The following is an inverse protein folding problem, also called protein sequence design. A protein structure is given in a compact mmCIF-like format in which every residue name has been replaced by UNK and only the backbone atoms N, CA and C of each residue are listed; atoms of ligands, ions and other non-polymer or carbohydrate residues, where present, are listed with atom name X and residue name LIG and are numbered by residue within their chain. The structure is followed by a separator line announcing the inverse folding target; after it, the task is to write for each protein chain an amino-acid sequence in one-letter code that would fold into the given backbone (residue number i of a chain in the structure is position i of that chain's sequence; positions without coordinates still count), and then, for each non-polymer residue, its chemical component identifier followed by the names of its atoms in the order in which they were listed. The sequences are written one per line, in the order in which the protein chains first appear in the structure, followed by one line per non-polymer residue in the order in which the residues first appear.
data_IF_514041573312
#
_entry.id   IF_514041573312
#
_cell.length_a   1.000
_cell.length_b   1.000
_cell.length_c   1.000
_cell.angle_alpha   90.00
_cell.angle_beta   90.00
_cell.angle_gamma   90.00
#
_symmetry.space_group_name_H-M   'P 1'
#
loop_
_entity.id
_entity.type
_entity.pdbx_description
1 polymer ?
#
# COMPACT_ATOMS: atom_id res chain seq x y z
N UNK A 1 -21.46 -10.52 8.42
CA UNK A 1 -19.73 -10.08 7.21
C UNK A 1 -20.50 -8.84 6.81
N UNK A 2 -20.15 -7.59 6.97
CA UNK A 2 -20.66 -6.98 6.30
C UNK A 2 -21.22 -7.31 4.33
N UNK A 3 -21.80 -6.10 4.12
CA UNK A 3 -21.99 -6.62 2.73
C UNK A 3 -21.24 -6.35 1.80
N UNK A 4 -20.77 -7.10 0.91
CA UNK A 4 -19.85 -6.62 -0.50
C UNK A 4 -20.33 -5.32 -1.36
N UNK A 5 -21.53 -4.74 -1.15
CA UNK A 5 -22.31 -3.96 -2.30
C UNK A 5 -22.20 -2.56 -1.96
N UNK A 6 -21.52 -2.01 -0.66
CA UNK A 6 -21.05 -0.80 -0.63
C UNK A 6 -19.86 -0.22 -1.45
N UNK A 7 -18.80 -0.32 -1.97
CA UNK A 7 -17.82 0.31 -2.67
C UNK A 7 -18.56 1.14 -3.81
N UNK A 8 -19.35 2.22 -3.64
CA UNK A 8 -19.93 2.90 -4.05
C UNK A 8 -18.63 3.91 -4.35
N UNK A 9 -17.69 3.82 -5.44
CA UNK A 9 -17.25 4.68 -6.69
C UNK A 9 -17.54 6.19 -6.00
N UNK A 10 -17.04 6.62 -5.12
CA UNK A 10 -17.17 8.31 -4.55
C UNK A 10 -15.65 8.88 -5.67
N UNK A 11 -16.12 9.12 -6.92
CA UNK A 11 -14.97 9.53 -8.00
C UNK A 11 -14.51 11.03 -7.44
N UNK A 12 -13.75 11.07 -6.41
CA UNK A 12 -12.49 12.26 -6.39
C UNK A 12 -11.53 11.56 -5.79
N UNK A 13 -10.33 11.10 -6.90
CA UNK A 13 -9.41 10.29 -6.72
C UNK A 13 -8.12 11.23 -6.13
N UNK A 14 -8.20 10.66 -4.35
CA UNK A 14 -7.50 11.18 -3.54
C UNK A 14 -5.87 12.12 -4.04
N UNK A 15 -4.81 11.23 -4.79
CA UNK A 15 -3.65 11.35 -6.13
C UNK A 15 -3.91 13.01 -6.93
N UNK A 16 -5.01 12.64 -7.09
CA UNK A 16 -5.31 14.22 -8.23
C UNK A 16 -5.50 15.21 -7.18
N UNK A 17 -6.13 15.18 -6.23
CA UNK A 17 -6.22 16.59 -5.46
C UNK A 17 -4.99 16.90 -4.82
N UNK A 18 -3.90 16.02 -4.51
CA UNK A 18 -2.57 16.06 -3.73
C UNK A 18 -1.53 15.24 -4.47
N UNK A 19 -1.58 16.35 -5.54
CA UNK A 19 -0.60 15.82 -6.44
C UNK A 19 0.55 16.48 -6.29
N UNK A 20 0.69 17.65 -5.56
CA UNK A 20 2.00 18.57 -4.95
C UNK A 20 2.80 17.29 -4.17
N UNK A 21 2.23 16.70 -3.47
CA UNK A 21 3.13 15.82 -2.72
C UNK A 21 3.85 14.64 -3.83
N UNK A 22 3.29 14.41 -4.93
CA UNK A 22 4.05 13.34 -5.56
C UNK A 22 5.06 13.51 -6.76
N UNK A 23 6.79 14.06 -5.48
CA UNK A 23 7.69 14.47 -5.94
C UNK A 23 8.93 13.46 -6.37
N UNK A 24 8.40 12.38 -6.82
CA UNK A 24 9.65 11.10 -7.03
C UNK A 24 8.71 10.76 -8.34
N UNK A 25 9.72 10.10 -9.45
CA UNK A 25 8.95 9.23 -10.32
C UNK A 25 9.47 7.78 -10.44
N UNK A 26 8.91 6.83 -10.67
CA UNK A 26 9.68 5.85 -11.01
C UNK A 26 9.90 5.41 -12.36
N UNK A 27 10.96 4.26 -12.71
CA UNK A 27 11.50 4.13 -14.43
C UNK A 27 10.04 4.40 -15.29
N UNK A 28 9.25 3.30 -14.43
CA UNK A 28 7.54 3.21 -15.54
C UNK A 28 6.93 4.36 -15.74
N UNK A 29 7.24 5.61 -14.77
CA UNK A 29 6.34 6.73 -15.36
C UNK A 29 5.15 6.99 -14.03
N UNK A 30 4.88 6.55 -13.07
CA UNK A 30 4.46 6.29 -11.82
C UNK A 30 5.06 7.67 -11.04
N UNK A 31 4.07 8.56 -10.56
CA UNK A 31 4.34 9.52 -9.63
C UNK A 31 3.95 8.63 -8.65
N UNK A 32 4.78 9.28 -6.84
CA UNK A 32 5.04 8.53 -5.74
C UNK A 32 5.20 9.85 -4.95
N UNK A 33 5.23 9.27 -3.44
CA UNK A 33 5.45 10.59 -2.19
C UNK A 33 7.10 10.56 -1.81
N UNK A 34 7.55 8.94 -1.82
CA UNK A 34 9.14 9.36 -1.11
C UNK A 34 9.76 7.99 -2.07
N UNK A 35 11.03 8.30 -1.61
CA UNK A 35 12.27 7.28 -2.50
C UNK A 35 12.25 5.78 -2.18
N UNK A 36 11.30 5.59 -0.90
CA UNK A 36 11.60 4.44 -0.67
C UNK A 36 10.18 3.93 -1.32
N UNK A 37 8.73 4.69 -1.37
CA UNK A 37 7.26 3.82 -2.14
C UNK A 37 8.17 3.58 -3.46
N UNK A 38 9.07 4.63 -3.98
CA UNK A 38 9.23 4.63 -5.72
C UNK A 38 10.03 2.79 -5.35
N UNK A 39 10.83 2.99 -4.46
CA UNK A 39 11.72 1.20 -4.41
C UNK A 39 10.77 0.69 -4.51
N UNK A 40 9.51 0.50 -3.62
CA UNK A 40 8.55 -0.33 -3.34
C UNK A 40 7.83 -0.97 -4.86
N UNK A 41 7.64 0.15 -5.51
CA UNK A 41 6.78 0.32 -6.64
C UNK A 41 7.57 -0.38 -7.73
N UNK A 42 8.69 0.10 -7.99
CA UNK A 42 9.69 -0.89 -8.95
C UNK A 42 9.91 -2.27 -8.70
N UNK A 43 10.02 -2.60 -7.25
CA UNK A 43 10.05 -3.83 -7.67
C UNK A 43 8.97 -4.46 -7.48
N UNK A 44 7.74 -3.97 -7.47
CA UNK A 44 6.62 -4.75 -7.50
C UNK A 44 5.88 -4.66 -9.27
N UNK A 45 6.60 -3.70 -9.99
CA UNK A 45 6.49 -3.47 -11.34
C UNK A 45 7.69 -4.63 -12.07
N UNK A 46 8.58 -4.77 -11.34
CA UNK A 46 9.76 -5.47 -11.75
C UNK A 46 9.24 -7.15 -11.59
N UNK A 47 9.20 -7.10 -10.59
CA UNK A 47 8.37 -8.46 -10.12
C UNK A 47 7.04 -9.14 -11.03
N UNK A 48 6.38 -8.09 -11.87
CA UNK A 48 5.31 -8.47 -12.12
C UNK A 48 3.97 -8.27 -11.55
N UNK A 49 3.68 -7.55 -10.66
CA UNK A 49 2.43 -7.79 -9.39
C UNK A 49 1.99 -6.17 -9.79
N UNK A 50 0.75 -6.91 -10.22
CA UNK A 50 -0.65 -5.93 -10.31
C UNK A 50 -0.87 -5.41 -8.72
N UNK A 51 -0.33 -3.88 -9.06
CA UNK A 51 -0.79 -3.41 -7.70
C UNK A 51 -1.48 -1.52 -8.34
N UNK A 52 -2.60 -1.17 -7.67
CA UNK A 52 -2.65 -0.08 -7.07
C UNK A 52 -2.11 1.56 -6.26
N UNK A 53 -1.68 2.15 -6.74
CA UNK A 53 -1.26 2.80 -5.39
C UNK A 53 -1.75 3.67 -4.95
N UNK A 54 -1.98 4.23 -4.02
CA UNK A 54 -2.43 4.76 -3.57
C UNK A 54 -4.52 5.01 -3.22
N UNK A 55 -5.09 3.47 -3.41
CA UNK A 55 -6.27 3.54 -3.66
C UNK A 55 -6.82 4.43 -2.40
N UNK A 56 -8.68 4.72 -2.77
CA UNK A 56 -9.18 4.97 -1.76
C UNK A 56 -10.05 4.03 -1.37
N UNK A 57 -9.97 3.23 0.36
CA UNK A 57 -10.60 2.56 1.41
C UNK A 57 -11.63 3.37 1.78
N UNK A 58 -12.89 2.72 1.55
CA UNK A 58 -14.42 3.72 2.24
C UNK A 58 -14.65 2.70 2.82
N UNK A 59 -14.99 2.69 4.65
CA UNK A 59 -14.96 1.72 5.39
C UNK A 59 -16.19 2.84 6.49
N UNK A 60 -17.58 2.54 6.54
CA UNK A 60 -18.31 2.72 7.58
C UNK A 60 -18.40 4.54 7.39
N UNK A 61 -17.95 5.13 6.30
CA UNK A 61 -17.77 6.43 6.15
C UNK A 61 -16.63 6.79 6.13
N UNK A 62 -15.47 5.96 6.91
CA UNK A 62 -14.37 6.80 6.51
C UNK A 62 -13.29 6.34 5.40
N UNK A 63 -13.03 7.46 5.21
CA UNK A 63 -11.86 7.08 4.28
C UNK A 63 -10.44 7.05 4.45
N UNK A 64 -9.95 5.81 3.52
CA UNK A 64 -8.38 5.96 4.12
C UNK A 64 -7.54 5.63 2.30
N UNK A 65 -6.40 6.29 2.42
CA UNK A 65 -5.36 5.78 1.64
C UNK A 65 -4.06 4.92 2.28
N UNK A 66 -4.30 3.45 1.92
CA UNK A 66 -3.51 2.57 1.76
C UNK A 66 -1.93 3.04 1.10
N UNK A 67 -0.37 2.78 0.74
CA UNK A 67 0.36 3.10 0.18
C UNK A 67 0.19 2.39 -1.40
N UNK A 68 0.05 1.18 -1.10
CA UNK A 68 -0.15 0.14 -2.13
C UNK A 68 -1.69 -0.98 -1.57
N UNK A 69 -2.20 -1.31 -2.96
CA UNK A 69 -2.53 -2.48 -3.05
C UNK A 69 -2.82 -3.33 -4.16
N UNK A 70 -2.03 -4.60 -3.62
CA UNK A 70 -1.53 -5.72 -4.24
C UNK A 70 -2.84 -6.54 -4.74
N UNK A 71 -3.44 -6.55 -5.95
CA UNK A 71 -4.71 -6.64 -6.70
C UNK A 71 -4.77 -8.30 -6.89
N UNK A 72 -3.97 -8.86 -7.49
CA UNK A 72 -3.49 -10.38 -7.28
C UNK A 72 -3.63 -10.92 -6.23
N UNK A 73 -3.40 -10.53 -5.07
CA UNK A 73 -2.97 -11.63 -3.78
C UNK A 73 -4.86 -10.61 -2.56
N UNK A 74 -5.46 -9.66 -3.24
CA UNK A 74 -6.32 -8.68 -2.44
C UNK A 74 -5.51 -8.42 -1.32
N UNK A 75 -4.34 -7.65 -0.97
CA UNK A 75 -3.76 -7.33 0.19
C UNK A 75 -3.32 -5.80 0.05
N UNK A 76 -3.06 -5.19 1.15
CA UNK A 76 -3.02 -3.72 1.41
C UNK A 76 -1.18 -3.86 1.80
N UNK A 77 -0.33 -3.22 1.18
CA UNK A 77 1.04 -2.71 1.58
C UNK A 77 1.21 -1.11 2.02
N UNK A 78 1.67 -1.34 3.40
CA UNK A 78 2.04 0.23 4.00
C UNK A 78 3.41 0.09 4.23
N UNK A 79 3.71 1.40 4.35
CA UNK A 79 5.43 1.85 4.50
C UNK A 79 5.12 2.81 5.89
N UNK A 80 5.84 2.30 6.75
CA UNK A 80 5.41 3.28 8.23
C UNK A 80 6.80 4.22 8.03
N UNK A 81 7.22 4.86 7.37
CA UNK A 81 8.69 5.76 7.76
C UNK A 81 9.24 6.67 8.01
N UNK A 82 7.83 7.55 9.37
CA UNK A 82 8.22 8.71 9.79
C UNK A 82 7.47 8.56 11.29
N UNK A 83 8.33 8.77 12.26
CA UNK A 83 7.39 9.04 13.45
C UNK A 83 6.85 10.42 13.99
N UNK A 84 7.26 11.26 13.02
CA UNK A 84 6.29 13.05 12.91
C UNK A 84 4.89 12.61 13.52
N UNK A 85 4.43 13.46 14.10
CA UNK A 85 3.31 13.07 15.72
C UNK A 85 1.70 13.27 14.53
N UNK A 86 1.63 13.39 13.31
CA UNK A 86 1.21 13.42 12.46
C UNK A 86 0.97 11.96 11.75
N UNK A 87 1.79 11.61 11.41
CA UNK A 87 1.99 10.41 10.67
C UNK A 87 1.86 9.14 11.49
N UNK A 88 2.07 9.12 13.02
CA UNK A 88 1.93 8.29 13.84
C UNK A 88 0.60 8.10 14.11
N UNK A 89 -0.13 9.30 14.21
CA UNK A 89 -2.01 9.19 14.65
C UNK A 89 -2.55 9.02 13.28
N UNK A 90 -1.99 9.14 11.96
CA UNK A 90 -2.42 8.96 10.75
C UNK A 90 -2.13 6.95 10.99
N UNK A 91 -0.88 6.55 10.65
CA UNK A 91 -0.66 5.15 11.06
C UNK A 91 -1.35 4.40 12.41
N UNK A 92 -2.02 4.95 13.48
CA UNK A 92 -2.61 4.66 14.81
C UNK A 92 -4.06 4.34 14.15
N UNK A 93 -4.45 5.19 13.51
CA UNK A 93 -6.13 5.50 12.46
C UNK A 93 -6.04 4.51 11.53
N UNK A 94 -5.36 4.21 11.08
CA UNK A 94 -5.18 2.85 10.00
C UNK A 94 -5.20 1.45 10.78
N UNK A 95 -4.33 1.47 11.53
CA UNK A 95 -4.11 0.00 12.31
C UNK A 95 -5.42 -0.34 12.89
N UNK A 96 -6.19 0.41 13.45
CA UNK A 96 -7.57 0.51 14.64
C UNK A 96 -8.30 0.13 13.14
N UNK A 97 -8.68 0.67 12.17
CA UNK A 97 -9.55 0.75 11.23
C UNK A 97 -9.44 -1.04 10.83
N UNK A 98 -8.27 -1.49 10.32
CA UNK A 98 -7.75 -2.60 10.09
C UNK A 98 -7.99 -3.94 10.83
N UNK A 99 -7.92 -3.53 11.60
CA UNK A 99 -8.13 -4.29 13.02
C UNK A 99 -9.80 -4.62 12.79
N UNK A 100 -10.31 -3.32 13.30
CA UNK A 100 -11.69 -3.46 13.50
C UNK A 100 -12.61 -4.43 12.48
N UNK A 101 -12.21 -4.08 10.97
CA UNK A 101 -12.74 -5.27 10.14
C UNK A 101 -12.04 -6.22 9.79
N UNK A 102 -10.88 -6.52 9.95
CA UNK A 102 -10.07 -7.55 10.27
C UNK A 102 -9.52 -7.86 8.69
N UNK A 103 -8.81 -6.65 8.45
CA UNK A 103 -8.10 -6.02 6.80
C UNK A 103 -6.94 -6.80 6.93
N UNK A 104 -6.26 -7.83 6.35
CA UNK A 104 -5.06 -8.24 6.01
C UNK A 104 -4.05 -7.02 5.24
N UNK A 105 -2.69 -6.88 5.91
CA UNK A 105 -2.08 -6.18 5.40
C UNK A 105 -0.26 -6.20 5.73
N UNK A 106 0.14 -6.23 4.35
CA UNK A 106 2.31 -5.76 4.93
C UNK A 106 2.16 -4.69 5.46
N UNK A 107 2.98 -4.59 6.12
CA UNK A 107 3.73 -3.37 7.19
C UNK A 107 5.05 -3.83 6.66
N UNK A 108 5.78 -2.64 6.02
CA UNK A 108 7.35 -2.06 6.24
C UNK A 108 7.14 -1.07 6.80
N UNK A 109 8.96 -0.79 7.21
CA UNK A 109 8.88 -0.16 8.89
C UNK A 109 10.40 0.62 7.95
N UNK A 110 10.86 1.93 8.84
CA UNK A 110 12.23 2.65 7.84
C UNK A 110 13.05 1.81 8.30
N UNK A 111 13.47 0.70 9.53
CA UNK A 111 13.93 0.09 9.88
C UNK A 111 14.43 -1.19 8.34
N UNK A 112 13.60 -1.39 7.63
CA UNK A 112 13.61 -2.19 6.65
C UNK A 112 13.93 -1.77 5.42
N UNK A 113 14.41 -0.55 5.57
CA UNK A 113 15.18 0.59 4.06
C UNK A 113 15.78 -0.30 3.46
N UNK A 114 16.95 -0.47 4.29
CA UNK A 114 18.16 -1.13 4.03
C UNK A 114 18.14 -2.49 2.98
N UNK A 115 16.82 -3.66 3.49
CA UNK A 115 16.65 -4.45 3.37
C UNK A 115 15.27 -4.75 2.78
N UNK A 116 14.97 -3.92 1.90
CA UNK A 116 13.11 -3.63 1.72
C UNK A 116 12.81 -4.87 0.60
N UNK A 117 13.79 -5.41 -0.48
CA UNK A 117 13.58 -6.30 -1.14
C UNK A 117 13.42 -7.78 -0.78
N UNK A 118 14.19 -7.93 0.51
CA UNK A 118 14.36 -9.30 1.26
C UNK A 118 13.21 -9.24 1.87
N UNK A 119 12.40 -8.10 2.68
CA UNK A 119 11.58 -8.08 3.35
C UNK A 119 9.78 -8.04 2.21
N UNK A 120 9.85 -7.37 1.24
CA UNK A 120 8.82 -7.95 0.20
C UNK A 120 8.50 -8.97 -0.06
N UNK A 121 9.96 -9.56 -0.62
CA UNK A 121 10.15 -10.88 -0.79
C UNK A 121 9.38 -12.07 0.11
N UNK A 122 9.61 -11.95 1.45
CA UNK A 122 9.25 -12.99 2.22
C UNK A 122 7.86 -12.48 3.20
N UNK A 123 7.31 -11.14 2.59
CA UNK A 123 5.63 -11.12 3.17
C UNK A 123 5.21 -11.59 1.96
N UNK A 124 5.35 -11.00 0.79
CA UNK A 124 4.39 -11.95 -0.46
C UNK A 124 4.36 -13.05 -0.27
N UNK A 125 5.42 -14.04 -0.15
CA UNK A 125 5.18 -15.33 -0.35
C UNK A 125 4.48 -15.84 0.16
N UNK A 126 4.35 -15.36 1.80
CA UNK A 126 3.33 -16.04 2.81
C UNK A 126 1.52 -16.15 1.51
N UNK A 127 1.87 -15.03 1.00
CA UNK A 127 0.25 -15.19 -0.07
C UNK A 127 0.53 -15.31 -0.82
N UNK A 128 1.09 -15.60 -1.71
CA UNK A 128 1.49 -15.85 -2.95
C UNK A 128 2.29 -17.61 -2.70
N UNK A 129 1.06 -18.16 -2.58
CA UNK A 129 1.23 -19.93 -2.13
C UNK A 129 1.04 -20.27 -3.40
N UNK A 130 1.98 -20.35 -4.56
CA UNK A 130 1.47 -21.50 -5.28
C UNK A 130 3.31 -21.22 -5.99
N UNK A 131 4.31 -22.09 -5.64
CA UNK A 131 5.46 -22.42 -6.32
C UNK A 131 5.64 -22.72 -7.35
N UNK A 132 5.99 -21.35 -8.56
CA UNK A 132 7.13 -21.81 -9.70
C UNK A 132 7.45 -20.43 -10.25
N UNK A 133 8.80 -20.56 -9.95
CA UNK A 133 9.78 -19.36 -11.03
C UNK A 133 9.58 -18.06 -10.86
N UNK A 134 10.35 -17.57 -9.97
CA UNK A 134 11.36 -16.51 -9.98
C UNK A 134 12.37 -16.33 -10.98
N UNK A 135 12.30 -15.93 -12.20
CA UNK A 135 13.42 -16.21 -13.04
C UNK A 135 14.33 -15.73 -12.85
#
# INVERSE_FOLDING_TARGET
MPDKTQLKYRNQNFREKHKEGLKVRTKHGLSVRSRIERTIAEFLMENGIIFQYEPTLILDGEELHPDFYIQTIGIYLEHWGSDEPSYVENRRKKEEIYRKYNIKYISTEESDVDNIYDKLKIELSKYVMNKTEWK
#
